data_IF_611786271722
#
_entry.id   IF_611786271722
#
_cell.length_a   1.000
_cell.length_b   1.000
_cell.length_c   1.000
_cell.angle_alpha   90.00
_cell.angle_beta   90.00
_cell.angle_gamma   90.00
#
_symmetry.space_group_name_H-M   'P 1'
#
loop_
_entity.id
_entity.type
_entity.pdbx_description
1 polymer ?
#
# COMPACT_ATOMS: atom_id res chain seq x y z
N UNK A 1 17.75 -14.86 -14.30
CA UNK A 1 15.74 -14.32 -13.98
C UNK A 1 16.06 -13.49 -12.77
N UNK A 2 15.13 -12.35 -12.91
CA UNK A 2 15.02 -11.39 -12.03
C UNK A 2 14.02 -11.32 -11.13
N UNK A 3 13.96 -10.96 -9.77
CA UNK A 3 13.25 -11.17 -9.07
C UNK A 3 12.95 -9.84 -7.83
N UNK A 4 11.97 -9.34 -7.80
CA UNK A 4 11.37 -8.40 -7.31
C UNK A 4 10.28 -8.56 -6.52
N UNK A 5 10.12 -8.44 -5.55
CA UNK A 5 9.04 -9.07 -4.99
C UNK A 5 8.89 -8.61 -2.95
N UNK A 6 7.99 -8.13 -2.46
CA UNK A 6 7.74 -7.59 -1.52
C UNK A 6 6.50 -8.05 -0.76
N UNK A 7 6.34 -8.33 0.64
CA UNK A 7 5.36 -8.64 1.16
C UNK A 7 5.49 -7.52 2.71
N UNK A 8 4.59 -7.44 2.82
CA UNK A 8 4.39 -5.89 4.00
C UNK A 8 2.98 -6.69 4.42
N UNK A 9 3.31 -5.91 6.17
CA UNK A 9 1.70 -6.50 7.15
C UNK A 9 1.95 -4.77 7.75
N UNK A 10 1.12 -3.75 8.02
CA UNK A 10 1.29 -2.96 8.22
C UNK A 10 -0.27 -2.17 8.79
N UNK A 11 -0.34 -0.73 8.89
CA UNK A 11 -1.62 -0.29 8.77
C UNK A 11 -1.35 0.58 8.29
N UNK A 12 -3.02 1.31 7.31
CA UNK A 12 -3.30 2.13 6.63
C UNK A 12 -2.91 3.58 7.37
N UNK A 13 -1.93 4.90 6.66
CA UNK A 13 -1.95 5.85 7.19
C UNK A 13 -3.18 6.68 7.04
N UNK A 14 -3.80 6.30 5.94
CA UNK A 14 -5.33 7.13 5.94
C UNK A 14 -5.96 6.59 4.53
N UNK A 15 -7.46 6.52 4.19
CA UNK A 15 -7.75 5.86 3.38
C UNK A 15 -7.44 6.15 2.11
N UNK A 16 -7.60 5.16 1.04
CA UNK A 16 -7.00 5.54 -0.30
C UNK A 16 -7.48 6.62 -1.31
N UNK A 17 -6.77 6.90 -2.05
CA UNK A 17 -7.25 8.27 -2.77
C UNK A 17 -7.28 7.35 -4.05
N UNK A 18 -8.36 7.51 -4.78
CA UNK A 18 -8.73 6.68 -5.61
C UNK A 18 -8.92 7.74 -6.99
N UNK A 19 -8.76 7.55 -7.79
CA UNK A 19 -8.40 8.14 -9.36
C UNK A 19 -9.00 6.97 -10.39
N UNK A 20 -9.72 7.65 -10.61
CA UNK A 20 -10.46 6.94 -12.52
C UNK A 20 -10.13 7.54 -13.56
N UNK A 21 -9.46 7.21 -14.50
CA UNK A 21 -8.86 7.49 -15.97
C UNK A 21 -10.07 7.01 -17.06
N UNK A 22 -9.86 8.17 -18.12
CA UNK A 22 -10.83 7.90 -19.07
C UNK A 22 -10.86 6.51 -19.20
N UNK A 23 -9.65 5.96 -19.60
CA UNK A 23 -9.27 4.66 -20.55
C UNK A 23 -9.90 3.91 -19.36
N UNK A 24 -10.85 3.83 -18.49
CA UNK A 24 -11.30 2.84 -17.44
C UNK A 24 -10.49 2.29 -15.76
N UNK A 25 -9.21 2.69 -16.52
CA UNK A 25 -8.17 2.03 -15.31
C UNK A 25 -8.89 2.86 -14.03
N UNK A 26 -8.21 2.15 -13.00
CA UNK A 26 -8.61 2.63 -11.86
C UNK A 26 -7.49 2.89 -10.64
N UNK A 27 -7.19 3.27 -10.01
CA UNK A 27 -5.56 3.41 -9.36
C UNK A 27 -5.93 3.74 -7.89
N UNK A 28 -5.59 3.40 -6.87
CA UNK A 28 -5.75 3.38 -5.28
C UNK A 28 -4.33 3.74 -4.51
N UNK A 29 -3.99 4.99 -4.19
CA UNK A 29 -2.89 5.25 -3.85
C UNK A 29 -3.29 5.29 -2.12
N UNK A 30 -2.35 5.02 -1.06
CA UNK A 30 -2.15 5.67 0.37
C UNK A 30 -0.53 4.90 0.94
N UNK A 31 -1.13 5.07 2.47
CA UNK A 31 0.58 4.80 2.83
C UNK A 31 0.52 3.70 3.57
N UNK A 32 1.21 3.05 3.67
CA UNK A 32 1.35 1.85 4.91
C UNK A 32 2.35 2.24 5.80
N UNK A 33 2.22 1.74 6.94
CA UNK A 33 2.88 2.21 8.35
C UNK A 33 3.71 0.51 8.60
N UNK A 34 4.54 0.24 8.23
CA UNK A 34 4.99 -0.98 8.97
C UNK A 34 5.91 -1.48 9.67
N UNK A 35 5.74 -1.68 11.37
CA UNK A 35 6.24 -1.60 12.36
C UNK A 35 7.56 -2.08 11.95
N UNK A 36 8.82 -1.78 12.67
CA UNK A 36 9.94 -2.28 12.48
C UNK A 36 10.05 -3.45 13.12
N UNK A 37 11.12 -4.44 12.78
CA UNK A 37 11.27 -5.27 13.89
C UNK A 37 12.33 -5.05 15.19
N UNK A 38 12.99 -4.16 15.06
CA UNK A 38 14.19 -4.31 15.87
C UNK A 38 14.41 -3.14 16.94
N UNK A 39 12.91 -2.06 16.55
CA UNK A 39 13.36 -1.04 17.43
C UNK A 39 11.80 -0.09 17.15
N UNK A 40 10.97 -0.23 18.40
CA UNK A 40 9.96 -0.26 18.58
C UNK A 40 9.14 1.22 17.92
N UNK A 41 9.30 2.42 18.12
CA UNK A 41 8.51 3.45 18.53
C UNK A 41 7.97 3.86 17.16
N UNK A 42 8.63 3.97 16.01
CA UNK A 42 8.87 4.68 14.54
C UNK A 42 8.87 3.74 12.91
N UNK A 43 7.37 3.52 12.73
CA UNK A 43 7.46 2.68 11.74
C UNK A 43 8.23 3.49 10.38
N UNK A 44 8.61 2.23 9.27
CA UNK A 44 8.92 2.60 8.05
C UNK A 44 7.56 3.05 7.56
N UNK A 45 7.70 3.89 6.49
CA UNK A 45 5.99 4.06 5.69
C UNK A 45 6.79 3.89 4.06
N UNK A 46 5.46 3.22 3.69
CA UNK A 46 5.80 2.62 2.48
C UNK A 46 4.66 3.64 1.56
N UNK A 47 4.41 3.80 0.33
CA UNK A 47 4.03 4.34 -0.69
C UNK A 47 3.16 3.12 -1.29
N UNK A 48 1.78 3.22 -1.58
CA UNK A 48 1.49 2.02 -2.49
C UNK A 48 0.06 2.42 -3.06
N UNK A 49 0.50 1.48 -4.27
CA UNK A 49 -0.08 2.11 -5.27
C UNK A 49 -0.54 0.69 -6.34
N UNK A 50 -1.97 0.67 -6.09
CA UNK A 50 -2.96 -0.39 -6.52
C UNK A 50 -3.75 -0.20 -7.45
N UNK A 51 -3.79 -0.94 -8.73
CA UNK A 51 -4.44 -1.18 -9.86
C UNK A 51 -5.60 -1.88 -10.27
N UNK A 52 -6.88 -1.58 -10.73
CA UNK A 52 -7.56 -2.77 -11.08
C UNK A 52 -8.63 -2.85 -10.14
N UNK A 53 -9.19 -4.29 -10.25
CA UNK A 53 -10.31 -4.34 -9.24
C UNK A 53 -9.15 -4.74 -7.73
N UNK A 54 -8.29 -4.45 -7.60
CA UNK A 54 -7.65 -4.63 -6.36
C UNK A 54 -8.04 -3.29 -5.80
N UNK A 55 -7.68 -1.94 -6.97
CA UNK A 55 -8.75 -0.77 -6.06
C UNK A 55 -9.23 -0.47 -5.87
N UNK A 56 -10.57 -0.69 -6.37
CA UNK A 56 -11.56 -1.05 -5.69
C UNK A 56 -12.06 -1.81 -4.39
N UNK A 57 -11.07 -2.59 -4.35
CA UNK A 57 -11.01 -3.15 -3.11
C UNK A 57 -10.40 -2.54 -1.95
N UNK A 58 -9.67 -2.11 -2.06
CA UNK A 58 -8.80 -0.77 -1.15
C UNK A 58 -9.94 0.00 -1.34
N UNK A 59 -10.45 0.70 -1.90
CA UNK A 59 -11.46 1.99 -1.54
C UNK A 59 -12.34 1.59 -1.22
N UNK A 60 -13.01 0.44 -0.98
CA UNK A 60 -14.13 -0.49 -0.29
C UNK A 60 -13.90 -0.42 1.21
N UNK A 61 -12.09 -1.13 1.50
CA UNK A 61 -12.70 -1.88 2.48
C UNK A 61 -11.33 -1.12 3.74
N UNK A 62 -10.18 -0.35 3.21
CA UNK A 62 -9.21 0.26 3.59
C UNK A 62 -9.95 1.54 4.34
N UNK A 63 -9.76 1.29 5.52
CA UNK A 63 -9.29 2.68 6.19
C UNK A 63 -8.34 3.08 7.22
N UNK A 64 -8.36 4.30 7.02
CA UNK A 64 -7.07 4.79 8.19
C UNK A 64 -7.44 4.02 9.77
N UNK A 65 -5.88 3.37 10.11
CA UNK A 65 -5.84 2.52 10.69
C UNK A 65 -5.84 1.34 10.57
N UNK A 66 -6.23 0.95 9.61
CA UNK A 66 -6.84 -1.14 9.31
C UNK A 66 -5.32 -1.56 8.83
N UNK A 67 -5.66 -2.89 9.24
CA UNK A 67 -4.30 -3.52 8.74
C UNK A 67 -4.34 -4.21 7.93
N UNK A 68 -3.73 -4.21 6.91
CA UNK A 68 -3.58 -4.57 5.74
C UNK A 68 -2.38 -5.36 5.12
N UNK A 69 -2.71 -6.57 4.82
CA UNK A 69 -1.06 -7.10 3.93
C UNK A 69 -1.16 -6.96 2.59
N UNK A 70 -0.17 -6.88 1.88
CA UNK A 70 0.53 -6.60 0.79
C UNK A 70 1.53 -7.38 0.23
N UNK A 71 1.45 -8.16 -0.83
CA UNK A 71 2.22 -8.69 -1.98
C UNK A 71 2.35 -7.56 -3.25
N UNK A 72 3.99 -7.44 -3.79
CA UNK A 72 3.77 -6.54 -4.90
C UNK A 72 5.57 -6.52 -4.90
N UNK A 73 5.23 -5.24 -5.96
CA UNK A 73 6.78 -5.04 -6.64
C UNK A 73 7.24 -3.45 -6.00
N UNK A 74 9.10 -3.41 -5.66
CA UNK A 74 9.03 -2.38 -5.29
C UNK A 74 9.74 -1.53 -6.62
N UNK A 75 9.62 -0.31 -6.80
CA UNK A 75 9.48 0.77 -8.21
C UNK A 75 10.50 1.98 -7.49
N UNK A 76 11.01 2.73 -8.41
CA UNK A 76 10.91 4.11 -8.12
C UNK A 76 10.89 4.54 -9.09
N UNK A 77 9.65 5.95 -9.29
CA UNK A 77 9.23 6.30 -10.17
C UNK A 77 9.85 7.81 -9.73
N UNK A 78 10.06 8.27 -10.87
CA UNK A 78 11.25 9.58 -11.01
C UNK A 78 10.41 10.56 -12.41
N UNK A 79 10.38 11.79 -12.03
CA UNK A 79 10.21 13.07 -12.85
C UNK A 79 10.77 13.89 -12.78
N UNK A 80 10.47 14.78 -13.96
CA UNK A 80 11.42 16.09 -13.76
C UNK A 80 10.44 17.04 -12.67
N UNK A 81 11.22 17.84 -11.65
CA UNK A 81 10.57 18.98 -11.04
C UNK A 81 10.46 20.46 -12.20
N UNK A 82 9.23 20.51 -11.98
CA UNK A 82 8.78 21.27 -12.56
C UNK A 82 9.66 23.36 -12.38
N UNK A 83 9.68 23.16 -11.39
CA UNK A 83 10.30 24.33 -11.02
C UNK A 83 11.96 24.61 -11.31
N UNK A 84 12.54 23.34 -10.81
CA UNK A 84 13.77 23.62 -10.30
C UNK A 84 14.25 22.78 -11.81
N UNK A 85 13.91 21.78 -12.51
CA UNK A 85 14.30 20.90 -13.38
C UNK A 85 15.20 19.64 -12.63
N UNK A 86 15.02 19.77 -11.59
CA UNK A 86 16.08 18.79 -11.24
C UNK A 86 15.06 17.23 -11.20
N UNK A 87 16.22 16.11 -11.22
CA UNK A 87 15.26 14.70 -11.44
C UNK A 87 14.98 14.43 -9.90
N UNK A 88 13.28 13.92 -9.41
CA UNK A 88 13.30 13.86 -8.59
C UNK A 88 12.75 12.10 -8.70
N UNK A 89 12.95 11.67 -7.40
CA UNK A 89 12.47 9.95 -7.02
C UNK A 89 11.83 9.69 -5.75
N UNK A 90 10.70 8.79 -6.10
CA UNK A 90 9.65 8.15 -4.89
C UNK A 90 10.02 6.97 -5.18
N UNK A 91 9.96 6.33 -4.01
CA UNK A 91 10.07 4.88 -3.86
C UNK A 91 8.65 4.38 -3.78
N UNK A 92 7.91 3.17 -4.46
CA UNK A 92 6.70 3.09 -4.55
C UNK A 92 6.72 1.26 -4.49
N UNK A 93 5.58 1.10 -3.79
CA UNK A 93 5.18 -0.33 -3.85
C UNK A 93 4.30 -1.10 -4.72
N UNK A 94 4.24 -1.40 -5.91
CA UNK A 94 3.25 -1.33 -6.94
C UNK A 94 2.91 -2.82 -6.26
N UNK A 95 1.32 -2.60 -5.97
CA UNK A 95 0.71 -3.91 -4.84
C UNK A 95 -0.03 -5.02 -5.90
N UNK A 96 0.12 -6.04 -6.26
CA UNK A 96 -0.02 -7.20 -7.03
C UNK A 96 -1.31 -7.73 -6.34
N UNK A 97 -1.21 -8.05 -4.94
CA UNK A 97 -2.45 -8.45 -4.19
C UNK A 97 -2.69 -7.79 -2.75
N UNK A 98 -4.04 -7.81 -2.55
CA UNK A 98 -4.32 -6.50 -1.57
C UNK A 98 -5.03 -7.87 -0.81
N UNK A 99 -4.75 -8.08 1.02
CA UNK A 99 -5.52 -8.70 1.64
C UNK A 99 -5.61 -7.85 2.92
N UNK A 100 -7.04 -7.55 2.95
CA UNK A 100 -7.65 -6.34 4.14
C UNK A 100 -8.11 -7.38 5.05
N UNK A 101 -7.16 -7.16 6.32
CA UNK A 101 -7.28 -7.68 7.22
C UNK A 101 -8.44 -7.50 8.25
N UNK A 102 -8.91 -8.35 7.96
CA UNK A 102 -10.82 -8.14 8.91
C UNK A 102 -10.35 -8.08 10.43
N UNK A 103 -10.58 -6.88 10.97
CA UNK A 103 -10.46 -7.38 12.60
C UNK A 103 -11.14 -8.02 13.00
N UNK A 104 -12.76 -8.37 12.74
CA UNK A 104 -13.79 -9.05 12.79
C UNK A 104 -13.35 -11.00 12.82
N UNK A 105 -12.44 -11.04 11.55
CA UNK A 105 -11.69 -12.39 11.34
C UNK A 105 -10.32 -12.12 12.02
N UNK A 106 -9.84 -12.04 12.42
CA UNK A 106 -8.97 -12.39 13.75
C UNK A 106 -9.48 -12.86 14.90
N UNK A 107 -10.69 -11.41 15.35
CA UNK A 107 -11.12 -11.86 16.58
C UNK A 107 -11.50 -13.70 16.39
N UNK A 108 -11.87 -14.02 15.37
CA UNK A 108 -12.53 -15.26 15.20
C UNK A 108 -11.37 -16.22 15.58
N UNK A 109 -10.47 -15.98 14.82
CA UNK A 109 -9.33 -17.08 15.09
C UNK A 109 -8.82 -16.99 16.75
N UNK A 110 -9.01 -15.75 17.03
CA UNK A 110 -8.57 -15.42 18.76
C UNK A 110 -9.92 -16.18 19.59
N UNK A 111 -10.84 -16.27 19.30
CA UNK A 111 -11.80 -16.68 20.10
C UNK A 111 -11.88 -18.17 19.79
N UNK A 112 -11.01 -18.85 19.26
CA UNK A 112 -11.02 -19.96 18.86
C UNK A 112 -10.53 -20.79 19.96
N UNK A 113 -9.03 -20.09 20.35
CA UNK A 113 -8.62 -20.49 20.98
C UNK A 113 -8.98 -21.20 22.74
#
# INVERSE_FOLDING_TARGET
MEINTINLVGRAGREPDVRYFESGSTVANFTLAVNRISRGDEPDWFNLEIWGKQAQIAADYVKKGSLVGITGSFKIDSWKDKNTGEDRYKPVVRVDRLNPVSYTHLRAHETSQ
#
